data_IF_868986114663
#
_entry.id   IF_868986114663
#
_cell.length_a   1.000
_cell.length_b   1.000
_cell.length_c   1.000
_cell.angle_alpha   90.00
_cell.angle_beta   90.00
_cell.angle_gamma   90.00
#
_symmetry.space_group_name_H-M   'P 1'
#
loop_
_entity.id
_entity.type
_entity.pdbx_description
1 polymer ?
#
# COMPACT_ATOMS: atom_id res chain seq x y z
N UNK A 1 -7.66 10.48 -27.28
CA UNK A 1 -8.45 9.72 -26.58
C UNK A 1 -7.94 8.25 -26.47
N UNK A 2 -7.11 7.31 -27.18
CA UNK A 2 -6.41 6.52 -26.76
C UNK A 2 -5.96 5.90 -25.86
N UNK A 3 -4.70 6.91 -25.18
CA UNK A 3 -4.12 7.07 -24.52
C UNK A 3 -4.60 8.26 -23.44
N UNK A 4 -5.78 8.71 -23.02
CA UNK A 4 -6.63 9.36 -21.76
C UNK A 4 -6.88 7.80 -21.37
N UNK A 5 -7.65 6.84 -22.25
CA UNK A 5 -8.33 5.87 -21.88
C UNK A 5 -7.52 4.72 -21.41
N UNK A 6 -6.10 4.60 -21.49
CA UNK A 6 -5.54 3.82 -20.96
C UNK A 6 -4.79 4.15 -19.57
N UNK A 7 -4.72 5.23 -19.77
CA UNK A 7 -4.23 6.02 -18.47
C UNK A 7 -5.30 6.07 -16.99
N UNK A 8 -6.84 6.05 -17.70
CA UNK A 8 -7.69 6.08 -16.85
C UNK A 8 -7.93 4.36 -16.01
N UNK A 9 -7.74 3.96 -17.19
CA UNK A 9 -7.72 2.18 -17.02
C UNK A 9 -6.61 1.88 -15.54
N UNK A 10 -5.18 2.59 -16.08
CA UNK A 10 -4.23 2.06 -15.19
C UNK A 10 -4.61 2.63 -13.83
N UNK A 11 -5.33 3.98 -13.74
CA UNK A 11 -5.77 4.57 -12.26
C UNK A 11 -6.84 3.63 -11.60
N UNK A 12 -7.70 2.76 -12.69
CA UNK A 12 -8.48 1.91 -11.90
C UNK A 12 -7.97 0.51 -11.17
N UNK A 13 -6.87 0.01 -12.02
CA UNK A 13 -5.69 -0.97 -11.37
C UNK A 13 -5.40 -0.56 -9.92
N UNK A 14 -5.12 0.98 -9.56
CA UNK A 14 -4.62 1.35 -8.76
C UNK A 14 -5.85 1.83 -7.49
N UNK A 15 -6.93 1.59 -7.91
CA UNK A 15 -8.45 1.81 -7.06
C UNK A 15 -8.26 0.61 -6.45
N UNK A 16 -8.73 -0.66 -7.74
CA UNK A 16 -8.79 -1.76 -7.23
C UNK A 16 -7.57 -2.49 -6.22
N UNK A 17 -6.41 -2.17 -6.17
CA UNK A 17 -5.29 -2.34 -5.28
C UNK A 17 -5.83 -2.05 -3.54
N UNK A 18 -6.01 -0.64 -3.89
CA UNK A 18 -6.55 -0.50 -2.14
C UNK A 18 -7.65 -1.45 -1.46
N UNK A 19 -7.87 -2.00 -2.38
CA UNK A 19 -9.10 -3.07 -1.30
C UNK A 19 -8.04 -4.32 -1.13
N UNK A 20 -6.98 -4.45 -1.42
CA UNK A 20 -6.54 -5.38 -0.88
C UNK A 20 -5.27 -4.70 0.53
N UNK A 21 -5.42 -3.85 0.66
CA UNK A 21 -4.81 -3.20 1.84
C UNK A 21 -6.13 -3.41 2.89
N UNK A 22 -6.83 -3.50 2.54
CA UNK A 22 -8.12 -3.93 3.74
C UNK A 22 -7.34 -5.38 4.42
N UNK A 23 -7.19 -6.54 3.96
CA UNK A 23 -7.40 -7.73 4.74
C UNK A 23 -6.57 -7.54 5.94
N UNK A 24 -5.35 -6.61 6.45
CA UNK A 24 -5.43 -6.51 8.00
C UNK A 24 -6.41 -6.15 8.56
N UNK A 25 -8.03 -5.27 7.63
CA UNK A 25 -8.79 -5.01 8.33
C UNK A 25 -9.91 -6.10 8.97
N UNK A 26 -9.58 -7.24 8.08
CA UNK A 26 -10.21 -8.33 8.37
C UNK A 26 -9.96 -9.28 9.76
N UNK A 27 -8.66 -9.17 9.68
CA UNK A 27 -7.73 -9.93 11.22
C UNK A 27 -8.80 -9.83 12.05
N UNK A 28 -9.50 -8.88 12.83
CA UNK A 28 -10.51 -9.03 13.92
C UNK A 28 -11.57 -9.33 13.86
N UNK A 29 -12.08 -9.29 12.42
CA UNK A 29 -13.34 -9.90 12.00
C UNK A 29 -13.29 -11.39 11.80
N UNK A 30 -12.10 -12.17 11.30
CA UNK A 30 -11.67 -13.49 10.98
C UNK A 30 -11.88 -14.25 12.45
N UNK A 31 -11.04 -13.48 13.74
CA UNK A 31 -10.86 -13.98 15.02
C UNK A 31 -12.33 -14.17 15.55
N UNK A 32 -13.35 -13.75 15.60
CA UNK A 32 -14.15 -13.42 16.33
C UNK A 32 -15.30 -14.40 15.49
N UNK A 33 -15.27 -14.26 13.95
CA UNK A 33 -15.83 -15.02 13.04
C UNK A 33 -15.69 -16.57 13.32
N UNK A 34 -14.36 -17.14 13.20
CA UNK A 34 -14.26 -18.82 13.50
C UNK A 34 -13.61 -19.08 14.64
N UNK A 35 -13.90 -18.16 15.61
CA UNK A 35 -13.33 -18.69 16.96
C UNK A 35 -11.82 -19.26 16.95
N UNK A 36 -10.99 -18.50 16.45
CA UNK A 36 -9.47 -18.75 15.90
C UNK A 36 -8.59 -17.73 17.07
N UNK A 37 -7.36 -17.94 17.40
CA UNK A 37 -6.68 -17.81 18.32
C UNK A 37 -5.91 -16.46 17.54
N UNK A 38 -5.96 -14.86 18.67
CA UNK A 38 -5.14 -14.29 17.70
C UNK A 38 -3.85 -14.21 16.76
N UNK A 39 -3.39 -15.40 17.38
CA UNK A 39 -2.43 -15.92 16.37
C UNK A 39 -2.60 -16.07 14.93
N UNK A 40 -3.83 -17.16 14.93
CA UNK A 40 -4.09 -17.86 13.97
C UNK A 40 -4.90 -16.77 13.11
N UNK A 41 -5.56 -15.81 13.59
CA UNK A 41 -6.46 -14.81 12.91
C UNK A 41 -5.56 -14.00 11.99
N UNK A 42 -3.62 -13.95 12.52
CA UNK A 42 -2.93 -12.69 11.60
C UNK A 42 -2.29 -13.57 10.56
N UNK A 43 -3.00 -14.84 10.86
CA UNK A 43 -1.97 -15.75 9.02
C UNK A 43 -3.19 -14.87 8.06
N UNK A 44 -4.22 -14.38 7.96
CA UNK A 44 -4.68 -13.84 7.64
C UNK A 44 -4.02 -12.62 6.57
N UNK A 45 -3.54 -11.30 7.54
CA UNK A 45 -2.96 -10.46 6.88
C UNK A 45 -1.42 -11.11 6.33
N UNK A 46 -1.08 -11.77 7.35
CA UNK A 46 0.72 -12.42 6.68
C UNK A 46 0.25 -13.49 5.37
N UNK A 47 -0.43 -14.06 5.49
CA UNK A 47 -0.79 -14.96 4.44
C UNK A 47 -0.57 -13.65 2.70
N UNK A 48 -1.47 -12.30 2.58
CA UNK A 48 -1.45 -11.68 1.89
C UNK A 48 -0.22 -10.70 1.39
N UNK A 49 0.53 -10.13 2.90
CA UNK A 49 1.83 -9.48 2.64
C UNK A 49 3.10 -10.22 2.42
N UNK A 50 2.78 -11.87 2.49
CA UNK A 50 4.19 -12.65 2.51
C UNK A 50 3.97 -12.93 0.68
N UNK A 51 3.51 -12.57 -0.21
CA UNK A 51 3.30 -12.39 -1.48
C UNK A 51 4.32 -11.43 -1.92
N UNK A 52 4.36 -10.07 -1.38
CA UNK A 52 5.20 -9.25 -1.75
C UNK A 52 6.75 -9.33 -1.56
N UNK A 53 7.03 -10.40 -1.02
CA UNK A 53 8.19 -10.82 -0.80
C UNK A 53 8.61 -11.70 -1.87
N UNK A 54 7.90 -12.94 -2.16
CA UNK A 54 8.15 -13.92 -2.89
C UNK A 54 7.91 -13.82 -4.25
N UNK A 55 6.54 -12.54 -4.72
CA UNK A 55 6.18 -12.70 -5.87
C UNK A 55 6.67 -11.43 -6.82
N UNK A 56 7.58 -10.30 -5.89
CA UNK A 56 7.59 -8.82 -6.67
C UNK A 56 9.17 -9.65 -7.48
N UNK A 57 10.13 -9.73 -7.41
CA UNK A 57 11.12 -10.31 -8.33
C UNK A 57 10.49 -11.14 -9.44
N UNK A 58 10.02 -12.18 -9.39
CA UNK A 58 9.40 -13.13 -10.09
C UNK A 58 8.70 -12.61 -11.41
N UNK A 59 7.77 -11.60 -10.63
CA UNK A 59 6.73 -10.59 -11.34
C UNK A 59 7.90 -9.73 -12.39
N UNK A 60 8.52 -8.86 -11.59
CA UNK A 60 9.54 -8.28 -12.84
C UNK A 60 10.10 -9.39 -13.54
N UNK A 61 10.72 -10.08 -13.22
CA UNK A 61 11.00 -10.86 -14.65
C UNK A 61 10.08 -11.24 -15.31
N UNK A 62 9.12 -11.86 -15.05
CA UNK A 62 7.99 -12.67 -16.13
C UNK A 62 7.64 -11.01 -17.28
N UNK A 63 7.32 -10.04 -16.43
CA UNK A 63 6.46 -8.82 -17.14
C UNK A 63 7.92 -8.66 -18.12
N UNK A 64 9.19 -9.04 -17.91
CA UNK A 64 9.88 -8.08 -19.18
C UNK A 64 10.32 -9.51 -20.36
N UNK A 65 9.59 -10.63 -20.00
CA UNK A 65 9.60 -11.59 -21.23
C UNK A 65 7.60 -11.33 -21.82
N UNK A 66 7.04 -11.46 -20.82
CA UNK A 66 5.73 -11.60 -21.58
C UNK A 66 4.61 -9.77 -21.90
N UNK A 67 5.67 -8.81 -21.29
CA UNK A 67 5.00 -7.84 -21.16
C UNK A 67 3.78 -7.35 -19.47
N UNK A 68 3.88 -5.62 -19.56
CA UNK A 68 3.46 -5.30 -18.33
C UNK A 68 1.63 -5.29 -18.64
N UNK A 69 1.06 -5.67 -19.73
CA UNK A 69 -0.39 -5.45 -19.33
C UNK A 69 -0.80 -7.53 -19.16
N UNK A 70 0.08 -7.84 -19.76
CA UNK A 70 -0.34 -9.28 -19.67
C UNK A 70 -0.06 -9.68 -18.39
N UNK A 71 0.97 -8.87 -17.63
CA UNK A 71 1.14 -9.29 -16.00
C UNK A 71 -0.15 -8.56 -15.55
N UNK A 72 -0.65 -7.41 -15.72
CA UNK A 72 -1.78 -6.95 -15.57
C UNK A 72 -2.85 -7.67 -15.55
N UNK A 73 -3.09 -8.58 -16.84
CA UNK A 73 -4.15 -8.96 -16.63
C UNK A 73 -4.30 -10.41 -15.81
N UNK A 74 -2.90 -10.96 -15.36
CA UNK A 74 -2.72 -12.30 -14.83
C UNK A 74 -3.83 -11.71 -13.26
N UNK A 75 -2.73 -10.50 -13.44
CA UNK A 75 -2.44 -9.88 -11.92
C UNK A 75 -3.94 -9.94 -11.32
N UNK A 76 -4.94 -9.29 -11.75
CA UNK A 76 -6.77 -8.93 -11.98
C UNK A 76 -6.91 -10.50 -11.79
N UNK A 77 -6.75 -11.45 -12.95
CA UNK A 77 -7.11 -12.21 -12.54
C UNK A 77 -7.35 -13.61 -11.42
N UNK A 78 -5.92 -13.33 -10.63
CA UNK A 78 -6.00 -14.03 -9.32
C UNK A 78 -6.47 -12.96 -8.46
N UNK A 79 -6.38 -11.98 -8.27
CA UNK A 79 -7.14 -10.33 -7.27
C UNK A 79 -9.01 -11.14 -7.28
N UNK A 80 -9.23 -11.23 -9.13
CA UNK A 80 -10.65 -11.39 -8.51
C UNK A 80 -11.16 -12.90 -8.33
N UNK A 81 -10.37 -13.79 -8.26
CA UNK A 81 -10.52 -15.17 -7.58
C UNK A 81 -10.45 -15.64 -6.37
N UNK A 82 -9.21 -14.30 -5.65
CA UNK A 82 -9.16 -14.25 -4.56
C UNK A 82 -10.77 -13.22 -3.93
N UNK A 83 -11.36 -12.62 -4.42
CA UNK A 83 -12.21 -11.99 -3.97
C UNK A 83 -13.62 -12.74 -4.06
N UNK A 84 -13.27 -13.61 -5.16
CA UNK A 84 -14.70 -14.87 -5.67
C UNK A 84 -15.02 -15.66 -4.30
N UNK A 85 -13.42 -16.12 -4.13
CA UNK A 85 -13.63 -17.09 -3.33
C UNK A 85 -14.45 -17.37 -1.79
N UNK A 86 -14.60 -16.43 -1.22
CA UNK A 86 -15.30 -15.85 0.29
C UNK A 86 -16.72 -15.60 -0.20
N UNK A 87 -17.17 -15.60 -1.73
CA UNK A 87 -18.57 -15.41 -1.79
C UNK A 87 -19.38 -16.71 -2.10
N UNK A 88 -18.49 -17.59 -2.67
CA UNK A 88 -18.84 -19.63 -2.87
C UNK A 88 -18.83 -19.83 -1.92
N UNK A 89 -17.77 -20.10 -0.79
CA UNK A 89 -17.78 -20.19 0.33
C UNK A 89 -16.74 -20.19 1.67
N UNK A 90 -17.38 -19.82 2.84
CA UNK A 90 -16.83 -19.09 3.85
C UNK A 90 -16.33 -20.12 5.05
N UNK A 91 -15.07 -20.28 4.76
CA UNK A 91 -14.32 -21.41 5.91
C UNK A 91 -13.28 -20.56 6.48
N UNK A 92 -12.42 -20.69 7.82
CA UNK A 92 -10.85 -20.29 7.32
C UNK A 92 -10.14 -20.71 6.97
N UNK A 93 -9.93 -21.39 6.21
CA UNK A 93 -8.94 -22.26 5.38
C UNK A 93 -9.13 -21.39 3.54
N UNK A 94 -10.70 -21.26 3.23
CA UNK A 94 -10.96 -20.49 2.24
C UNK A 94 -10.42 -18.84 2.61
N UNK A 95 -10.77 -18.26 3.88
CA UNK A 95 -10.20 -17.21 3.84
C UNK A 95 -8.70 -16.83 3.42
N UNK A 96 -8.26 -17.70 3.90
CA UNK A 96 -6.31 -17.95 3.34
C UNK A 96 -6.20 -17.61 2.14
N UNK A 97 -6.83 -18.82 1.60
CA UNK A 97 -6.39 -18.57 0.65
C UNK A 97 -7.01 -17.48 -0.61
N UNK A 98 -7.92 -17.34 -0.22
CA UNK A 98 -8.58 -15.90 -0.57
C UNK A 98 -7.75 -14.57 -0.63
N UNK A 99 -7.44 -14.44 0.44
CA UNK A 99 -6.51 -13.73 0.98
C UNK A 99 -4.82 -13.62 0.40
N UNK A 100 -4.63 -14.53 0.00
CA UNK A 100 -3.09 -15.23 -0.40
C UNK A 100 -3.14 -14.89 -1.75
N UNK A 101 -4.36 -15.12 -2.54
CA UNK A 101 -4.63 -14.68 -4.32
C UNK A 101 -4.91 -13.77 -4.00
N UNK A 102 -5.74 -12.78 -3.42
CA UNK A 102 -5.34 -11.21 -3.30
C UNK A 102 -4.27 -10.52 -3.49
N UNK A 103 -3.19 -10.93 -2.37
CA UNK A 103 -1.74 -10.26 -2.42
C UNK A 103 -0.74 -11.07 -3.57
N UNK A 104 -1.05 -11.81 -3.90
CA UNK A 104 -0.22 -12.16 -4.97
C UNK A 104 -0.55 -11.43 -6.34
N UNK A 105 -1.95 -11.26 -6.85
CA UNK A 105 -2.76 -10.43 -7.67
C UNK A 105 -2.30 -8.72 -7.34
N UNK A 106 -2.38 -8.46 -6.23
CA UNK A 106 -2.05 -6.72 -5.75
C UNK A 106 -0.44 -6.60 -5.97
N UNK A 107 0.15 -7.82 -5.43
CA UNK A 107 1.93 -7.81 -5.98
C UNK A 107 2.23 -7.53 -7.26
N UNK A 108 1.65 -8.36 -8.41
CA UNK A 108 1.49 -8.58 -9.42
C UNK A 108 1.33 -6.77 -10.39
N UNK A 109 0.35 -6.23 -9.41
CA UNK A 109 -0.38 -5.13 -10.06
C UNK A 109 0.68 -4.17 -9.75
N UNK A 110 0.83 -4.40 -8.20
CA UNK A 110 1.83 -3.12 -7.94
C UNK A 110 3.44 -3.18 -8.89
N UNK A 111 3.65 -4.26 -9.09
CA UNK A 111 5.16 -4.25 -9.73
C UNK A 111 4.97 -4.33 -11.36
N UNK A 112 4.06 -3.96 -12.03
CA UNK A 112 3.65 -3.51 -13.27
C UNK A 112 2.80 -2.61 -13.91
N UNK A 113 1.84 -1.89 -12.42
CA UNK A 113 1.54 -0.98 -12.98
C UNK A 113 2.32 0.12 -12.91
N UNK A 114 2.92 0.67 -11.76
CA UNK A 114 3.96 1.46 -11.18
C UNK A 114 4.80 1.88 -12.89
N UNK A 115 5.31 0.89 -12.90
CA UNK A 115 6.27 1.53 -14.33
C UNK A 115 5.55 1.57 -15.75
N UNK A 116 3.93 1.37 -15.50
CA UNK A 116 3.42 1.47 -17.00
C UNK A 116 2.54 3.03 -16.83
N UNK A 117 2.45 2.99 -15.54
CA UNK A 117 2.19 4.72 -15.37
C UNK A 117 3.59 5.85 -16.17
N UNK A 118 4.59 5.08 -16.10
CA UNK A 118 5.64 6.04 -16.81
C UNK A 118 5.14 5.80 -18.36
N UNK A 119 5.00 4.84 -18.53
CA UNK A 119 4.71 4.37 -20.12
C UNK A 119 3.72 4.86 -21.12
N UNK A 120 2.58 5.23 -19.84
CA UNK A 120 1.40 6.02 -20.49
C UNK A 120 1.11 7.15 -19.96
N UNK A 121 2.27 7.87 -19.59
CA UNK A 121 2.41 9.05 -18.86
C UNK A 121 2.94 10.06 -20.13
N UNK A 122 2.94 11.34 -20.06
CA UNK A 122 3.37 12.35 -21.02
C UNK A 122 4.94 12.63 -19.94
N UNK A 123 6.13 13.27 -20.92
CA UNK A 123 7.10 13.05 -20.37
C UNK A 123 7.47 13.68 -19.39
N UNK A 124 8.11 13.62 -18.32
CA UNK A 124 8.42 14.44 -17.28
C UNK A 124 7.24 14.50 -15.97
N UNK A 125 6.22 14.02 -16.15
CA UNK A 125 5.48 14.06 -15.40
C UNK A 125 4.81 12.22 -14.25
N UNK A 126 6.22 11.57 -14.86
CA UNK A 126 6.13 10.38 -14.09
C UNK A 126 5.71 10.38 -12.35
N UNK A 127 6.15 11.03 -11.86
CA UNK A 127 6.48 11.27 -10.26
C UNK A 127 4.41 11.91 -10.08
N UNK A 128 4.55 12.81 -10.98
CA UNK A 128 3.01 13.51 -10.15
C UNK A 128 1.64 12.41 -10.73
N UNK A 129 1.77 12.03 -12.01
CA UNK A 129 0.79 10.39 -12.44
C UNK A 129 0.89 9.72 -11.43
N UNK A 130 2.41 9.21 -11.38
CA UNK A 130 2.36 7.89 -10.19
C UNK A 130 1.94 8.42 -8.51
N UNK A 131 1.83 10.05 -8.08
CA UNK A 131 1.43 10.43 -7.37
C UNK A 131 -0.59 10.11 -7.16
N UNK A 132 -0.94 10.47 -7.87
CA UNK A 132 -2.73 10.77 -8.45
C UNK A 132 -2.83 9.23 -8.63
N UNK A 133 -2.14 8.62 -8.59
CA UNK A 133 -2.53 6.63 -8.91
C UNK A 133 -2.43 5.87 -7.75
N UNK A 134 -1.60 6.64 -6.82
CA UNK A 134 -1.28 6.48 -5.25
C UNK A 134 -2.65 6.44 -4.35
N UNK A 135 -2.91 8.35 -4.84
CA UNK A 135 -4.47 8.57 -3.73
C UNK A 135 -5.72 7.83 -4.52
N UNK A 136 -5.71 7.47 -5.74
CA UNK A 136 -6.94 6.74 -6.06
C UNK A 136 -6.17 4.99 -5.46
N UNK A 137 -5.36 4.46 -5.29
CA UNK A 137 -5.41 3.65 -3.77
C UNK A 137 -5.46 3.73 -2.62
N UNK A 138 -5.55 4.69 -2.10
CA UNK A 138 -5.97 5.26 -0.74
C UNK A 138 -7.60 5.43 -0.89
N UNK A 139 -7.97 6.19 -1.81
CA UNK A 139 -9.73 6.04 -2.21
C UNK A 139 -9.76 4.47 -1.78
N UNK A 140 -9.55 3.38 -2.52
CA UNK A 140 -9.99 1.94 -2.72
C UNK A 140 -9.53 2.01 -0.68
N UNK A 141 -8.66 1.78 -0.35
CA UNK A 141 -8.46 1.45 1.21
C UNK A 141 -9.95 2.65 2.37
N UNK A 142 -9.80 3.48 1.66
CA UNK A 142 -10.90 4.15 2.58
C UNK A 142 -12.59 3.91 2.53
N UNK A 143 -12.42 3.49 1.01
CA UNK A 143 -13.56 2.89 0.69
C UNK A 143 -14.01 1.98 1.48
N UNK A 144 -13.38 0.88 1.34
CA UNK A 144 -13.29 -0.76 2.44
C UNK A 144 -13.78 -0.38 3.34
N UNK A 145 -12.81 1.08 4.58
CA UNK A 145 -12.91 1.14 6.06
C UNK A 145 -14.41 1.70 6.02
N UNK A 146 -14.85 2.79 5.21
CA UNK A 146 -16.22 2.92 5.30
C UNK A 146 -17.62 2.34 4.97
N UNK A 147 -17.09 1.25 4.10
CA UNK A 147 -18.05 0.81 3.88
C UNK A 147 -18.47 -0.53 4.74
N UNK A 148 -17.13 -0.83 5.57
CA UNK A 148 -17.42 -1.70 6.94
C UNK A 148 -18.19 -0.86 8.27
N UNK A 149 -17.72 0.60 8.18
CA UNK A 149 -18.37 0.98 9.06
C UNK A 149 -20.16 1.40 9.17
N UNK A 150 -19.96 1.81 7.64
CA UNK A 150 -21.69 2.20 7.33
C UNK A 150 -22.07 1.01 7.52
N UNK A 151 -21.96 -0.48 6.66
CA UNK A 151 -22.80 -1.56 6.77
C UNK A 151 -22.46 -2.67 8.17
N UNK A 152 -21.73 -2.39 9.56
CA UNK A 152 -21.60 -2.94 10.57
C UNK A 152 -22.93 -1.82 11.45
N UNK A 153 -23.21 -0.66 10.99
CA UNK A 153 -24.08 0.32 11.77
C UNK A 153 -25.42 0.13 11.49
N UNK A 154 -25.38 -0.55 10.09
CA UNK A 154 -27.13 0.43 9.13
C UNK A 154 -27.58 -0.78 9.01
N UNK A 155 -27.05 -2.49 8.73
CA UNK A 155 -27.15 -3.50 8.30
C UNK A 155 -27.69 -4.85 9.54
N UNK A 156 -26.63 -4.53 10.52
CA UNK A 156 -26.81 -5.38 11.83
C UNK A 156 -28.61 -4.97 12.27
N UNK A 157 -28.93 -3.93 11.73
CA UNK A 157 -30.68 -3.45 12.25
C UNK A 157 -31.50 -4.58 11.47
N UNK A 158 -31.03 -5.07 10.44
CA UNK A 158 -32.30 -6.11 9.98
C UNK A 158 -31.83 -7.74 9.86
N UNK A 159 -30.71 -7.48 10.57
CA UNK A 159 -30.29 -9.37 10.20
C UNK A 159 -29.90 -9.93 9.30
N UNK A 160 -29.84 -9.54 8.24
CA UNK A 160 -29.98 -10.03 6.61
C UNK A 160 -28.08 -10.17 6.84
N UNK A 161 -26.95 -10.16 7.69
CA UNK A 161 -25.72 -10.12 7.42
C UNK A 161 -25.17 -10.94 8.91
N UNK A 162 -25.99 -11.58 10.00
CA UNK A 162 -25.73 -11.80 11.14
C UNK A 162 -25.70 -13.63 10.76
N UNK A 163 -24.12 -14.18 12.13
CA UNK A 163 -24.04 -15.48 11.91
C UNK A 163 -23.96 -15.49 12.86
N UNK A 164 -24.29 -16.38 13.82
CA UNK A 164 -24.38 -17.16 14.99
C UNK A 164 -23.82 -18.48 15.27
N UNK A 165 -22.32 -18.51 15.41
CA UNK A 165 -21.87 -20.10 15.54
C UNK A 165 -22.46 -20.61 16.81
N UNK A 166 -22.50 -22.11 16.51
CA UNK A 166 -23.50 -22.96 17.71
C UNK A 166 -22.64 -22.34 18.81
N UNK A 167 -23.20 -21.95 19.48
CA UNK A 167 -23.33 -21.85 21.62
C UNK A 167 -22.02 -20.03 21.45
N UNK A 168 -22.07 -19.73 20.22
CA UNK A 168 -21.34 -17.98 20.53
C UNK A 168 -22.61 -17.03 20.56
N UNK A 169 -21.63 -15.88 20.53
CA UNK A 169 -22.34 -14.44 20.19
C UNK A 169 -22.78 -14.31 18.46
N UNK A 170 -23.68 -13.42 18.61
CA UNK A 170 -24.19 -13.37 16.67
C UNK A 170 -22.68 -12.00 16.48
N UNK A 171 -22.49 -12.64 15.35
CA UNK A 171 -21.27 -11.79 14.47
C UNK A 171 -21.90 -11.04 13.40
N UNK A 172 -21.50 -10.19 13.09
CA UNK A 172 -21.59 -9.31 12.25
C UNK A 172 -21.00 -9.95 11.13
N UNK A 173 -21.54 -9.78 9.65
CA UNK A 173 -21.09 -10.78 8.73
C UNK A 173 -21.08 -9.42 7.63
N UNK A 174 -21.14 -8.28 7.89
CA UNK A 174 -21.67 -7.38 7.04
C UNK A 174 -20.71 -7.34 6.12
N UNK A 175 -19.00 -7.68 6.31
CA UNK A 175 -17.79 -7.48 5.79
C UNK A 175 -18.03 -8.34 4.68
N UNK A 176 -18.69 -9.45 4.53
CA UNK A 176 -18.94 -10.15 3.03
C UNK A 176 -19.34 -9.24 2.05
N UNK A 177 -20.24 -8.35 2.14
CA UNK A 177 -20.83 -7.54 1.47
C UNK A 177 -19.26 -7.51 0.68
N UNK A 178 -17.97 -6.87 1.28
CA UNK A 178 -17.09 -6.40 0.56
C UNK A 178 -16.67 -6.96 -0.48
N UNK A 179 -16.92 -8.42 -0.50
CA UNK A 179 -16.49 -9.23 -1.77
C UNK A 179 -17.03 -9.03 -2.65
N UNK A 180 -18.18 -9.11 -2.57
CA UNK A 180 -18.74 -8.77 -4.26
C UNK A 180 -18.65 -7.79 -4.67
N UNK A 181 -18.02 -6.70 -4.03
CA UNK A 181 -18.20 -5.15 -4.21
C UNK A 181 -16.82 -5.35 -5.00
N UNK A 182 -15.96 -5.51 -4.14
CA UNK A 182 -14.77 -6.04 -4.86
C UNK A 182 -14.24 -6.75 -6.61
N UNK A 183 -15.22 -7.80 -6.42
CA UNK A 183 -15.52 -8.44 -7.24
C UNK A 183 -15.49 -8.18 -8.62
N UNK A 184 -16.53 -6.96 -8.68
CA UNK A 184 -17.33 -6.12 -9.62
C UNK A 184 -16.45 -5.27 -9.68
N UNK A 185 -15.86 -4.27 -9.29
CA UNK A 185 -14.58 -3.10 -9.29
C UNK A 185 -13.73 -3.79 -10.31
N UNK A 186 -13.22 -5.19 -9.29
CA UNK A 186 -12.22 -5.72 -10.48
C UNK A 186 -12.24 -6.25 -11.41
N UNK A 187 -13.63 -6.86 -11.72
CA UNK A 187 -13.89 -7.00 -13.40
C UNK A 187 -14.36 -6.35 -13.92
N UNK A 188 -14.74 -4.69 -13.61
CA UNK A 188 -14.65 -3.52 -14.60
C UNK A 188 -13.19 -2.90 -14.98
N UNK A 189 -12.32 -3.72 -14.11
CA UNK A 189 -11.10 -2.59 -14.24
C UNK A 189 -10.37 -3.76 -15.30
N UNK A 190 -10.53 -4.88 -14.51
CA UNK A 190 -10.14 -5.60 -16.11
C UNK A 190 -10.46 -5.64 -17.53
N UNK A 191 -11.93 -5.79 -17.57
CA UNK A 191 -12.34 -5.38 -18.89
C UNK A 191 -11.43 -3.80 -19.51
N UNK A 192 -11.63 -3.05 -18.93
CA UNK A 192 -10.75 -1.59 -19.45
C UNK A 192 -9.20 -1.82 -19.23
N UNK A 193 -8.52 -2.91 -18.85
CA UNK A 193 -7.10 -3.23 -18.88
C UNK A 193 -7.00 -4.31 -20.61
N UNK A 194 -7.94 -4.61 -20.28
CA UNK A 194 -7.96 -5.49 -21.63
C UNK A 194 -8.17 -5.24 -22.83
N UNK A 195 -9.45 -4.17 -22.73
CA UNK A 195 -9.87 -3.47 -23.81
C UNK A 195 -9.22 -2.02 -24.09
N UNK A 196 -8.63 -1.35 -23.44
CA UNK A 196 -8.27 -0.03 -23.70
C UNK A 196 -6.54 -0.09 -23.27
N UNK A 197 -5.56 -1.01 -22.97
CA UNK A 197 -4.34 -0.83 -22.51
C UNK A 197 -3.69 -1.33 -23.80
N UNK A 198 -2.92 -0.50 -24.45
CA UNK A 198 -2.70 -1.28 -25.49
C UNK A 198 -1.58 -2.50 -25.57
N UNK A 199 -1.39 -3.46 -26.15
CA UNK A 199 -0.46 -4.62 -25.52
C UNK A 199 1.01 -4.34 -25.60
N UNK A 200 1.97 -3.39 -26.80
CA UNK A 200 3.32 -3.30 -27.08
C UNK A 200 3.02 -1.46 -26.41
N UNK A 201 2.90 -1.07 -24.78
CA UNK A 201 3.20 -0.16 -24.39
C UNK A 201 4.31 0.04 -23.56
N UNK A 202 5.10 -0.74 -23.54
CA UNK A 202 6.86 -0.56 -23.54
C UNK A 202 7.49 0.23 -24.01
N UNK A 203 7.87 1.51 -23.58
CA UNK A 203 9.29 1.68 -24.46
C UNK A 203 10.55 0.99 -24.04
N UNK A 204 11.10 1.41 -25.93
CA UNK A 204 12.30 0.65 -26.44
C UNK A 204 13.39 0.06 -26.03
N UNK A 205 13.57 1.00 -24.68
CA UNK A 205 14.82 0.89 -23.79
C UNK A 205 14.77 -0.20 -22.74
N UNK A 206 13.66 -1.15 -22.45
CA UNK A 206 14.05 -1.99 -21.29
C UNK A 206 14.17 -3.48 -22.17
N UNK A 207 15.15 -3.90 -21.45
CA UNK A 207 15.94 -5.14 -21.69
C UNK A 207 15.08 -6.32 -21.01
N UNK A 208 15.27 -7.95 -22.07
CA UNK A 208 14.91 -8.77 -21.19
C UNK A 208 15.55 -8.96 -19.34
N UNK A 209 14.98 -8.86 -18.55
CA UNK A 209 15.95 -9.64 -17.22
C UNK A 209 15.84 -11.08 -16.54
N UNK A 210 16.69 -10.90 -16.03
CA UNK A 210 16.95 -11.99 -14.76
C UNK A 210 16.77 -12.18 -13.33
N UNK A 211 16.73 -13.23 -12.75
CA UNK A 211 16.76 -13.54 -11.25
C UNK A 211 17.83 -12.58 -10.98
N UNK A 212 18.93 -13.14 -11.66
CA UNK A 212 20.44 -13.18 -11.38
C UNK A 212 20.84 -11.10 -11.96
N UNK A 213 19.99 -10.88 -12.33
CA UNK A 213 20.04 -9.55 -12.99
C UNK A 213 19.53 -8.52 -11.58
N UNK A 214 18.44 -8.88 -11.29
CA UNK A 214 17.56 -8.38 -9.76
C UNK A 214 18.84 -8.45 -9.25
N UNK A 215 19.48 -9.62 -8.53
CA UNK A 215 20.29 -9.71 -7.69
C UNK A 215 21.37 -8.43 -7.52
N UNK A 216 22.04 -8.77 -9.16
CA UNK A 216 23.17 -7.96 -9.13
C UNK A 216 23.04 -6.58 -9.25
N UNK A 217 21.90 -6.22 -9.52
CA UNK A 217 20.85 -4.62 -9.38
C UNK A 217 21.36 -4.29 -7.83
N UNK A 218 20.88 -4.82 -7.07
CA UNK A 218 21.24 -4.59 -5.38
C UNK A 218 22.59 -4.24 -5.29
N UNK A 219 23.84 -4.73 -6.16
CA UNK A 219 25.10 -4.37 -5.98
C UNK A 219 25.29 -2.61 -6.39
N UNK A 220 24.22 -1.94 -7.15
CA UNK A 220 24.59 -0.89 -7.27
C UNK A 220 24.02 -0.16 -5.90
N UNK A 221 24.97 0.75 -5.45
CA UNK A 221 24.86 2.03 -4.50
C UNK A 221 23.43 2.55 -4.08
N UNK A 222 23.45 2.88 -5.30
CA UNK A 222 21.79 3.95 -5.99
C UNK A 222 20.98 3.16 -5.26
N UNK A 223 21.03 1.72 -6.02
CA UNK A 223 19.64 1.05 -6.49
C UNK A 223 19.08 0.51 -4.55
N UNK A 224 20.58 -0.27 -4.33
CA UNK A 224 20.33 -0.54 -2.74
C UNK A 224 19.92 0.58 -1.91
N UNK A 225 20.57 1.74 -2.01
CA UNK A 225 19.69 2.66 -0.96
C UNK A 225 18.79 2.87 -1.48
N UNK A 226 17.88 3.23 -2.33
CA UNK A 226 16.71 3.24 -2.73
C UNK A 226 15.47 1.94 -2.30
N UNK A 227 16.37 0.90 -2.76
CA UNK A 227 15.69 -0.37 -1.77
C UNK A 227 15.49 -0.21 -0.43
N UNK A 228 16.45 0.42 0.34
CA UNK A 228 15.97 0.32 1.68
C UNK A 228 15.47 1.58 2.00
N UNK A 229 15.64 2.60 0.93
CA UNK A 229 14.41 3.58 1.42
C UNK A 229 13.36 3.44 1.66
N UNK A 230 12.57 2.62 0.80
CA UNK A 230 11.23 2.30 0.09
C UNK A 230 10.99 1.07 1.66
N UNK A 231 11.70 -0.26 2.00
CA UNK A 231 11.98 -0.45 3.31
C UNK A 231 11.12 0.03 4.61
N UNK A 232 11.76 1.21 4.84
CA UNK A 232 12.26 1.34 5.88
C UNK A 232 11.21 2.71 5.96
N UNK A 233 10.58 3.21 4.41
CA UNK A 233 9.18 3.83 4.77
C UNK A 233 8.42 2.93 4.82
N UNK A 234 7.65 2.37 4.10
CA UNK A 234 6.78 0.79 4.75
C UNK A 234 6.68 0.43 5.86
N UNK A 235 7.64 0.26 6.73
CA UNK A 235 8.07 -0.25 7.94
C UNK A 235 7.72 0.88 8.88
N UNK A 236 7.97 2.01 8.65
CA UNK A 236 7.40 3.22 9.31
C UNK A 236 6.26 3.65 9.06
N UNK A 237 5.60 3.97 8.26
CA UNK A 237 3.95 3.84 7.66
C UNK A 237 3.08 2.93 8.69
N UNK A 238 3.37 1.11 7.88
CA UNK A 238 2.95 0.06 9.02
C UNK A 238 2.86 0.63 10.47
N UNK A 239 4.04 1.18 11.10
CA UNK A 239 4.45 1.03 12.51
C UNK A 239 3.14 2.13 12.90
N UNK A 240 3.08 3.42 12.42
CA UNK A 240 2.22 4.13 12.35
C UNK A 240 0.66 4.06 12.49
N UNK A 241 -0.25 3.20 11.50
CA UNK A 241 -1.07 2.32 11.69
C UNK A 241 -0.94 1.78 13.05
N UNK A 242 -0.46 0.91 13.38
CA UNK A 242 -0.45 0.06 14.22
C UNK A 242 -0.58 0.59 15.76
N UNK A 243 0.02 1.85 15.73
CA UNK A 243 0.49 2.45 17.21
C UNK A 243 0.25 4.07 17.27
N UNK A 244 -0.84 4.62 16.31
CA UNK A 244 -1.65 5.63 16.23
C UNK A 244 -2.98 5.54 17.57
N UNK A 245 -3.66 4.59 16.99
CA UNK A 245 -4.35 3.49 17.76
C UNK A 245 -4.61 3.61 19.54
N UNK A 246 -3.18 2.89 19.82
CA UNK A 246 -2.73 3.10 21.12
C UNK A 246 -2.37 3.75 21.86
N UNK A 247 -2.46 5.23 21.29
CA UNK A 247 -2.04 6.35 21.70
C UNK A 247 -3.65 7.14 22.21
N UNK A 248 -4.47 6.88 20.84
CA UNK A 248 -5.90 7.61 21.82
C UNK A 248 -6.51 6.68 22.56
N UNK A 249 -6.51 5.32 22.85
CA UNK A 249 -6.79 4.47 23.58
C UNK A 249 -6.44 5.32 25.30
N UNK A 250 -4.62 5.18 25.15
CA UNK A 250 -4.16 5.57 26.61
C UNK A 250 -5.04 7.00 27.06
N UNK A 251 -5.19 7.67 26.56
CA UNK A 251 -5.30 9.32 26.61
C UNK A 251 -6.29 9.79 26.30
N UNK A 252 -7.46 9.25 25.56
CA UNK A 252 -8.99 9.79 25.33
C UNK A 252 -10.06 8.54 25.39
N UNK A 253 -10.88 9.28 25.66
CA UNK A 253 -12.31 8.48 25.14
C UNK A 253 -12.74 8.17 23.44
N UNK A 254 -11.90 8.69 22.66
CA UNK A 254 -12.14 8.57 21.15
C UNK A 254 -11.90 7.56 20.92
N UNK A 255 -13.18 7.10 20.06
CA UNK A 255 -12.55 5.84 19.28
C UNK A 255 -11.09 5.51 18.67
N UNK A 256 -10.06 4.61 18.84
CA UNK A 256 -9.05 4.15 18.79
C UNK A 256 -8.67 4.38 17.15
N UNK A 257 -10.30 4.02 16.42
CA UNK A 257 -10.00 3.58 14.67
C UNK A 257 -9.86 4.94 14.22
N UNK A 258 -10.41 6.37 14.89
CA UNK A 258 -10.08 7.32 14.16
C UNK A 258 -8.90 8.31 13.83
N UNK A 259 -7.85 7.87 14.67
CA UNK A 259 -6.50 8.06 14.35
C UNK A 259 -6.34 7.61 13.21
N UNK A 260 -6.43 5.94 12.70
CA UNK A 260 -6.22 5.57 11.53
C UNK A 260 -7.34 6.23 10.31
N UNK A 261 -8.34 6.98 10.79
CA UNK A 261 -9.22 7.43 10.05
C UNK A 261 -8.76 8.73 9.02
N UNK A 262 -8.41 9.10 10.01
CA UNK A 262 -7.60 10.78 9.78
C UNK A 262 -6.25 10.42 9.41
N UNK A 263 -5.11 9.43 9.53
CA UNK A 263 -4.17 9.27 8.79
C UNK A 263 -4.19 9.09 7.71
N UNK A 264 -5.17 7.94 6.99
CA UNK A 264 -6.05 7.82 5.82
C UNK A 264 -6.24 8.72 4.91
N UNK A 265 -7.13 9.88 5.33
CA UNK A 265 -7.64 10.86 4.69
C UNK A 265 -6.50 12.16 4.24
N UNK A 266 -5.00 12.44 5.63
CA UNK A 266 -4.17 12.69 5.27
C UNK A 266 -3.28 12.43 4.66
N UNK A 267 -3.11 11.00 4.78
CA UNK A 267 -2.22 10.20 3.07
C UNK A 267 -2.90 10.21 2.02
N UNK A 268 -4.32 10.25 1.66
CA UNK A 268 -5.15 10.83 0.16
C UNK A 268 -5.01 11.99 -0.10
N UNK A 269 -5.11 13.01 0.61
CA UNK A 269 -4.88 14.36 0.77
C UNK A 269 -3.72 14.92 0.14
N UNK A 270 -2.72 14.36 0.69
CA UNK A 270 -1.43 14.53 0.47
C UNK A 270 -0.65 13.85 -0.71
N UNK A 271 -1.32 12.68 -0.87
CA UNK A 271 -1.26 12.07 -2.25
C UNK A 271 -1.64 12.81 -3.47
N UNK A 272 -2.85 13.45 -3.82
CA UNK A 272 -3.40 14.15 -4.11
C UNK A 272 -2.76 15.71 -4.48
N UNK A 273 -2.45 16.49 -3.40
CA UNK A 273 -2.13 17.52 -3.69
C UNK A 273 -0.66 17.53 -4.04
N UNK A 274 0.41 16.31 -3.77
CA UNK A 274 1.47 16.12 -3.98
C UNK A 274 1.66 15.84 -5.98
N UNK A 275 0.62 15.19 -6.35
CA UNK A 275 0.41 15.47 -7.77
C UNK A 275 -0.22 16.51 -8.54
N UNK A 276 -0.32 17.30 -7.94
CA UNK A 276 -0.52 18.72 -8.43
C UNK A 276 0.73 19.55 -8.44
N UNK A 277 1.72 19.23 -7.11
CA UNK A 277 2.98 20.22 -6.53
C UNK A 277 3.56 19.29 -7.81
N UNK A 278 3.85 18.09 -8.05
CA UNK A 278 5.10 17.50 -8.91
C UNK A 278 4.92 18.01 -10.35
N UNK A 279 3.60 18.57 -10.62
CA UNK A 279 3.49 19.27 -11.99
C UNK A 279 4.20 20.39 -12.46
N UNK A 280 5.25 21.38 -11.01
CA UNK A 280 5.52 22.53 -11.05
C UNK A 280 7.09 22.50 -10.34
N UNK A 281 7.34 21.50 -9.45
CA UNK A 281 8.33 21.03 -8.81
C UNK A 281 8.85 19.37 -8.68
N UNK A 282 10.30 19.14 -8.70
CA UNK A 282 11.19 18.51 -8.92
C UNK A 282 10.78 17.54 -7.77
N UNK A 283 10.73 15.80 -8.03
CA UNK A 283 10.55 15.10 -7.36
C UNK A 283 11.47 15.13 -5.71
N UNK A 284 12.70 15.47 -6.70
CA UNK A 284 14.19 15.31 -5.65
C UNK A 284 14.04 16.44 -4.69
N UNK A 285 12.97 17.62 -4.80
CA UNK A 285 13.38 18.51 -3.94
C UNK A 285 11.46 18.13 -2.96
N UNK A 286 10.39 17.57 -4.11
CA UNK A 286 9.54 17.59 -2.90
C UNK A 286 9.73 16.38 -2.24
N UNK A 287 10.39 15.32 -2.44
CA UNK A 287 11.10 13.99 -1.60
C UNK A 287 11.50 14.68 0.11
N UNK A 288 12.35 15.67 -0.36
CA UNK A 288 13.27 16.59 0.83
C UNK A 288 12.01 17.23 1.79
N UNK A 289 10.62 17.70 1.65
CA UNK A 289 9.90 18.43 2.31
C UNK A 289 8.86 17.74 2.97
N UNK A 290 8.76 16.55 1.82
CA UNK A 290 7.67 15.19 2.70
C UNK A 290 8.55 14.55 3.64
N UNK A 291 9.66 14.26 4.05
CA UNK A 291 10.30 13.45 4.82
C UNK A 291 10.59 14.76 5.79
N UNK A 292 10.91 15.69 5.84
CA UNK A 292 10.88 17.19 7.06
C UNK A 292 9.29 16.99 7.65
N UNK A 293 8.35 16.79 6.74
CA UNK A 293 7.25 17.00 7.44
C UNK A 293 6.84 16.06 8.46
N UNK A 294 7.17 14.48 7.74
CA UNK A 294 6.94 13.48 8.53
C UNK A 294 7.53 13.59 9.56
N UNK A 295 8.94 13.98 9.73
CA UNK A 295 9.80 13.85 11.25
C UNK A 295 8.79 15.29 11.87
N UNK A 296 8.74 16.15 11.60
CA UNK A 296 8.03 17.05 12.57
C UNK A 296 6.77 16.51 13.42
N UNK A 297 6.36 15.83 12.24
CA UNK A 297 4.74 14.94 12.78
C UNK A 297 5.25 14.10 13.47
N UNK A 298 6.37 13.53 13.66
CA UNK A 298 6.83 12.53 14.34
C UNK A 298 7.07 12.54 15.59
N UNK A 299 8.18 14.00 15.43
CA UNK A 299 8.63 14.33 16.90
C UNK A 299 7.64 15.06 17.84
N UNK A 300 6.53 15.27 17.38
CA UNK A 300 5.45 16.31 17.93
C UNK A 300 4.22 14.80 18.58
N UNK A 301 4.82 13.36 18.54
CA UNK A 301 4.47 12.39 19.25
C UNK A 301 5.47 12.33 20.75
N UNK A 302 6.46 12.80 20.63
CA UNK A 302 7.16 12.59 22.20
C UNK A 302 6.90 13.87 23.00
N UNK A 303 5.93 14.65 22.61
CA UNK A 303 5.44 15.60 23.72
C UNK A 303 4.77 15.18 24.60
N UNK A 304 4.43 15.47 25.85
CA UNK A 304 3.15 15.60 26.68
C UNK A 304 1.73 15.21 25.85
N UNK A 305 0.87 14.23 26.05
CA UNK A 305 -0.24 14.48 25.72
C UNK A 305 -1.00 15.81 25.45
N UNK A 306 -1.49 16.22 24.22
CA UNK A 306 -2.38 17.46 24.31
C UNK A 306 -3.57 17.08 22.72
N UNK A 307 -4.33 17.08 22.96
CA UNK A 307 -5.23 16.90 21.74
C UNK A 307 -4.93 17.73 20.58
N UNK A 308 -4.77 18.45 20.46
CA UNK A 308 -4.31 19.21 19.33
C UNK A 308 -3.28 19.09 19.06
N UNK A 309 -1.87 18.63 19.17
CA UNK A 309 -0.83 18.63 19.36
C UNK A 309 -0.59 17.13 18.18
N UNK A 310 -1.00 16.60 19.36
CA UNK A 310 -1.76 14.48 18.96
C UNK A 310 -2.25 14.47 17.48
N UNK A 311 -3.52 15.50 17.42
CA UNK A 311 -4.04 15.57 16.16
C UNK A 311 -3.23 15.82 14.68
N UNK A 312 -2.76 17.35 15.17
CA UNK A 312 -1.80 17.63 14.19
C UNK A 312 -0.17 16.77 13.82
N UNK A 313 0.02 15.95 15.08
CA UNK A 313 1.11 15.40 14.11
C UNK A 313 0.25 14.16 13.44
N UNK A 314 -0.94 13.49 13.26
CA UNK A 314 -1.37 12.54 12.88
C UNK A 314 -1.18 12.91 11.61
N UNK A 315 -2.14 14.54 11.27
CA UNK A 315 -2.18 15.21 10.04
C UNK A 315 -0.81 15.26 9.26
N UNK A 316 0.46 15.55 9.84
CA UNK A 316 1.35 15.91 9.42
C UNK A 316 2.19 14.30 8.32
N UNK A 317 1.76 13.40 9.85
CA UNK A 317 2.62 12.45 9.32
C UNK A 317 2.15 11.62 8.39
N UNK A 318 0.87 11.49 8.42
CA UNK A 318 -0.24 11.20 6.79
C UNK A 318 0.25 11.72 5.86
N UNK A 319 0.36 13.30 5.56
CA UNK A 319 0.60 14.40 4.28
C UNK A 319 1.77 13.69 4.35
N UNK A 320 2.84 13.84 5.30
CA UNK A 320 4.60 13.88 5.11
C UNK A 320 4.61 12.43 3.88
N UNK A 321 3.75 11.11 5.23
CA UNK A 321 4.07 9.67 4.21
C UNK A 321 3.60 9.66 3.33
N UNK A 322 2.98 10.50 2.59
CA UNK A 322 1.69 10.23 1.72
C UNK A 322 2.42 10.38 -0.15
N UNK A 323 3.42 10.94 -0.22
CA UNK A 323 4.20 10.84 -1.35
C UNK A 323 5.60 10.23 -1.38
N UNK A 324 5.82 9.91 -0.32
CA UNK A 324 7.62 9.29 -0.05
C UNK A 324 8.07 7.58 -1.19
N UNK A 325 7.12 6.91 -1.22
CA UNK A 325 6.81 6.05 -2.11
C UNK A 325 6.77 6.09 -3.28
N UNK A 326 5.82 7.22 -3.94
CA UNK A 326 6.40 6.81 -5.44
C UNK A 326 7.02 8.42 -5.72
N UNK A 327 7.60 8.93 -4.97
CA UNK A 327 8.89 10.18 -5.32
C UNK A 327 10.12 8.67 -5.01
N UNK A 328 10.49 8.02 -3.98
CA UNK A 328 11.76 6.97 -4.44
C UNK A 328 11.26 6.09 -5.58
N UNK A 329 10.56 5.64 -5.84
CA UNK A 329 10.28 4.63 -6.85
C UNK A 329 10.41 5.32 -7.84
N UNK A 330 9.85 6.63 -8.06
CA UNK A 330 9.87 7.28 -9.84
C UNK A 330 11.23 7.63 -10.07
N UNK A 331 11.71 8.04 -8.75
CA UNK A 331 13.34 8.69 -8.68
C UNK A 331 14.35 7.63 -9.16
N UNK A 332 14.11 6.69 -8.51
CA UNK A 332 14.89 5.23 -8.97
C UNK A 332 14.50 4.61 -10.59
N UNK A 333 13.60 4.82 -11.31
CA UNK A 333 13.10 4.40 -12.15
C UNK A 333 13.83 5.22 -13.20
N UNK A 334 13.37 6.75 -13.10
CA UNK A 334 13.68 7.45 -14.32
C UNK A 334 15.48 7.91 -13.84
N UNK A 335 16.31 7.26 -13.20
CA UNK A 335 17.59 6.89 -13.31
C UNK A 335 18.58 5.98 -13.49
N UNK A 336 17.24 4.78 -13.99
CA UNK A 336 17.95 3.52 -14.74
C UNK A 336 16.39 2.77 -15.71
N UNK A 337 16.45 3.92 -16.58
CA UNK A 337 15.27 3.60 -17.02
C UNK A 337 14.83 1.91 -17.95
N UNK A 338 16.47 1.54 -18.22
CA UNK A 338 16.98 0.54 -18.27
C UNK A 338 16.35 -0.85 -17.95
N UNK A 339 16.46 -0.48 -16.78
CA UNK A 339 16.59 -1.44 -15.52
C UNK A 339 14.69 -1.75 -14.80
N UNK A 340 14.10 -0.66 -15.43
CA UNK A 340 12.86 -0.64 -15.12
C UNK A 340 11.88 -1.91 -14.57
N UNK A 341 11.86 -2.65 -14.99
CA UNK A 341 11.78 -4.29 -14.79
C UNK A 341 12.05 -5.00 -13.12
N UNK A 342 13.91 -4.75 -13.18
CA UNK A 342 14.54 -5.44 -12.11
C UNK A 342 13.69 -4.06 -11.23
N UNK A 343 14.30 -3.13 -11.17
CA UNK A 343 13.74 -1.81 -10.20
C UNK A 343 12.21 -2.24 -9.69
N UNK A 344 11.38 -2.48 -10.50
CA UNK A 344 10.03 -2.03 -9.84
C UNK A 344 9.97 -3.47 -9.67
N UNK A 345 10.63 -4.97 -9.35
CA UNK A 345 10.27 -5.68 -8.53
C UNK A 345 10.91 -5.77 -7.22
N UNK A 346 12.13 -5.47 -7.65
CA UNK A 346 13.07 -4.82 -6.13
C UNK A 346 12.59 -4.02 -4.84
N UNK A 347 12.28 -2.73 -5.66
CA UNK A 347 11.30 -1.60 -4.78
C UNK A 347 9.76 -2.29 -4.26
N UNK A 348 9.40 -3.28 -5.00
CA UNK A 348 8.00 -3.87 -4.62
C UNK A 348 8.32 -4.96 -3.92
N UNK A 349 9.90 -5.66 -3.64
CA UNK A 349 9.83 -6.28 -2.60
C UNK A 349 10.43 -5.94 -1.43
N UNK A 350 10.73 -4.45 -1.40
CA UNK A 350 10.99 -3.83 -0.29
C UNK A 350 9.77 -3.13 0.72
N UNK A 351 9.01 -3.84 0.12
CA UNK A 351 7.60 -3.08 0.72
C UNK A 351 7.26 -4.07 2.40
N UNK A 352 7.98 -5.31 1.75
CA UNK A 352 8.26 -6.56 3.05
C UNK A 352 8.74 -5.63 4.44
N UNK A 353 9.60 -4.60 4.10
CA UNK A 353 9.70 -3.59 5.53
C UNK A 353 8.46 -3.40 6.09
N UNK A 354 7.13 -2.59 5.67
CA UNK A 354 6.05 -3.24 6.51
C UNK A 354 5.44 -4.44 7.02
N UNK A 355 6.42 -5.82 7.07
CA UNK A 355 5.82 -6.88 8.00
C UNK A 355 7.14 -6.57 9.12
N UNK A 356 7.90 -6.46 8.85
CA UNK A 356 9.19 -6.40 9.86
C UNK A 356 9.76 -5.43 10.71
N UNK A 357 9.63 -3.58 9.99
CA UNK A 357 9.63 -2.93 11.43
C UNK A 357 8.82 -2.88 12.44
N UNK A 358 7.47 -2.98 12.03
CA UNK A 358 6.90 -3.23 13.08
C UNK A 358 6.42 -3.83 14.16
N UNK A 359 8.03 -4.97 14.21
CA UNK A 359 7.97 -6.07 14.96
C UNK A 359 8.64 -5.07 16.43
N UNK A 360 9.86 -4.10 15.85
CA UNK A 360 10.50 -3.66 16.73
C UNK A 360 9.73 -2.20 17.55
N UNK A 361 9.42 -2.00 16.77
CA UNK A 361 8.37 -1.13 16.93
C UNK A 361 7.39 -1.51 18.47
N UNK A 362 6.75 -2.68 18.12
CA UNK A 362 5.85 -3.99 19.30
C UNK A 362 7.19 -3.99 20.64
N UNK A 363 8.42 -4.11 20.07
CA UNK A 363 8.51 -4.19 21.13
C UNK A 363 9.25 -3.25 22.34
N UNK A 364 9.68 -1.89 21.55
CA UNK A 364 9.93 -0.78 22.21
C UNK A 364 8.75 -0.23 22.39
N UNK A 365 7.27 -0.82 22.01
CA UNK A 365 5.99 -0.39 22.97
C UNK A 365 5.74 -0.94 23.98
N UNK A 366 6.31 -2.17 24.44
CA UNK A 366 6.23 -2.70 25.57
C UNK A 366 6.99 -2.16 26.96
N UNK A 367 8.42 -1.02 26.56
CA UNK A 367 8.73 -0.25 27.50
C UNK A 367 7.52 1.31 27.72
N UNK A 368 7.16 1.63 26.85
CA UNK A 368 6.15 2.42 26.78
C UNK A 368 5.88 3.27 25.49
N UNK A 369 4.77 3.56 25.43
CA UNK A 369 3.62 3.87 24.21
C UNK A 369 4.80 4.75 23.01
N UNK A 370 5.24 5.74 23.73
CA UNK A 370 5.75 6.94 23.25
C UNK A 370 7.25 6.39 22.33
N UNK A 371 7.96 5.55 22.86
CA UNK A 371 9.39 4.99 22.84
C UNK A 371 9.33 4.21 21.70
N UNK A 372 7.91 3.43 21.47
CA UNK A 372 7.45 2.55 19.94
C UNK A 372 7.90 3.97 18.75
N UNK A 373 7.63 5.18 18.91
CA UNK A 373 8.07 6.06 17.84
C UNK A 373 9.70 6.14 17.57
N UNK A 374 9.82 6.12 17.95
CA UNK A 374 11.65 6.16 18.37
C UNK A 374 11.92 4.84 16.86
N UNK A 375 11.45 3.95 16.66
CA UNK A 375 11.85 3.07 15.43
C UNK A 375 11.42 3.65 13.99
N UNK A 376 10.11 4.41 13.99
CA UNK A 376 9.97 4.97 12.91
C UNK A 376 10.56 6.57 12.80
N UNK A 377 11.24 6.67 13.88
CA UNK A 377 11.79 8.23 14.10
C UNK A 377 13.25 7.69 12.75
N UNK A 378 14.03 6.90 13.12
CA UNK A 378 15.48 6.27 13.13
C UNK A 378 15.28 5.92 11.98
N UNK A 379 13.97 5.16 11.05
CA UNK A 379 13.29 5.11 9.49
C UNK A 379 13.45 6.61 8.82
N UNK A 380 12.49 7.16 9.40
CA UNK A 380 13.08 8.80 8.66
C UNK A 380 14.60 9.38 8.83
N UNK A 381 15.23 9.54 9.72
CA UNK A 381 16.75 9.72 9.67
C UNK A 381 17.02 9.71 8.61
N UNK A 382 17.09 7.87 8.28
CA UNK A 382 17.33 7.37 7.56
C UNK A 382 17.10 7.58 5.30
N UNK A 383 16.05 7.89 5.67
CA UNK A 383 15.41 8.98 4.70
C UNK A 383 16.00 10.58 4.38
N UNK A 384 15.92 10.92 5.56
CA UNK A 384 16.69 12.21 5.46
C UNK A 384 18.06 12.64 5.17
N UNK A 385 18.97 11.38 5.57
CA UNK A 385 20.20 11.00 4.53
C UNK A 385 19.81 10.62 2.64
N UNK A 386 18.96 9.74 2.68
CA UNK A 386 18.82 9.51 1.32
C UNK A 386 18.24 10.30 0.06
N UNK A 387 17.49 11.42 1.14
CA UNK A 387 17.30 12.76 0.49
C UNK A 387 18.27 13.86 -0.30
N UNK A 388 19.07 13.94 0.82
CA UNK A 388 20.46 14.24 0.76
C UNK A 388 21.24 14.13 -0.20
N UNK A 389 21.27 12.89 -0.12
CA UNK A 389 22.61 12.07 -1.24
C UNK A 389 21.94 12.65 -2.89
N UNK A 390 20.13 12.59 -2.67
CA UNK A 390 19.55 12.71 -4.30
C UNK A 390 19.64 13.65 -4.86
N UNK A 391 19.81 14.85 -3.95
CA UNK A 391 19.67 16.28 -3.93
C UNK A 391 21.11 16.57 -4.58
N UNK A 392 22.20 16.07 -4.08
CA UNK A 392 23.71 16.30 -4.24
C UNK A 392 24.36 15.55 -5.75
N UNK A 393 23.37 14.77 -6.31
CA UNK A 393 23.54 14.41 -7.73
C UNK A 393 22.67 14.95 -8.60
N UNK A 394 21.72 16.37 -8.60
CA UNK A 394 21.79 16.90 -9.24
C UNK A 394 22.07 18.11 -9.64
N UNK A 395 23.55 19.01 -9.15
CA UNK A 395 24.44 19.52 -9.72
C UNK A 395 25.79 19.08 -10.40
#
# INVERSE_FOLDING_TARGET
>A
MKKQLSLISVFFVFLAMGFGDAAGQLVSVVEKAFNVTPFTASLVSLSGMIMFGVLSVPTGVWQSKIGKKKMLTIGLILFLAGAVLPILAFNFPIILLAVLLMGAGATILQVSGNPLIRDVSEEGKYSSMLSFAQSLKAIGTLSTSLILVLIGTSLMKYGWFSFTPEGGETIDMGFRILFPIFAVVLLITLVMVVVFVPSNVSKSDEKPTTLGNCIRALGNPFILMMFLAIFFYCGAEASMFNRIPSILSENTSVTPAMGNIVLIISLFVGRFLGGVILQKMSAKKFLGITVAVSIIGNLLLFLPYNAFTTWLSFILIGIGFANIFPLIFSICVDHKPEMSNEISGLMTTAIVGAAIVPLFTGAMAGVGIRYAFIVPLCCLVYLCFVTARVSKNAE
#
